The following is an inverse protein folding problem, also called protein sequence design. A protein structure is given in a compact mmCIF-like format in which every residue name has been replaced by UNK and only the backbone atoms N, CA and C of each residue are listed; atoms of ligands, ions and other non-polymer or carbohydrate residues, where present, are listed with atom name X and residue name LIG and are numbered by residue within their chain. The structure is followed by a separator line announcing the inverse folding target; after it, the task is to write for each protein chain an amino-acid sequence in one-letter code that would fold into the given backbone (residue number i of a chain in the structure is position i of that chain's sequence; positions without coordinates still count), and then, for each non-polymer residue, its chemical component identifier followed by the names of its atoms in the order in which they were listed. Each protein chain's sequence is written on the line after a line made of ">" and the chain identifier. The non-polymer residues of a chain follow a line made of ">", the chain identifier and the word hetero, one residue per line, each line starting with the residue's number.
data_IF_792939040639
#
_entry.id   IF_792939040639
#
_cell.length_a   1.000
_cell.length_b   1.000
_cell.length_c   1.000
_cell.angle_alpha   90.00
_cell.angle_beta   90.00
_cell.angle_gamma   90.00
#
_symmetry.space_group_name_H-M   'P 1'
#
loop_
_entity.id
_entity.type
_entity.pdbx_description
1 polymer ?
#
# COMPACT_ATOMS: atom_id res chain seq x y z
N UNK A 1 -11.53 -11.63 -10.53
CA UNK A 1 -10.51 -11.92 -9.40
C UNK A 1 -10.41 -13.58 -9.55
N UNK A 2 -10.85 -14.12 -9.43
CA UNK A 2 -10.38 -15.62 -9.24
C UNK A 2 -9.95 -15.63 -10.71
N UNK A 3 -11.10 -15.57 -11.89
CA UNK A 3 -10.22 -15.99 -12.95
C UNK A 3 -8.69 -15.42 -13.38
N UNK A 4 -8.35 -14.22 -13.01
CA UNK A 4 -7.48 -13.41 -13.10
C UNK A 4 -6.06 -14.38 -12.50
N UNK A 5 -6.56 -14.65 -11.36
CA UNK A 5 -5.39 -15.64 -10.18
C UNK A 5 -5.40 -17.07 -10.60
N UNK A 6 -6.19 -17.82 -11.29
CA UNK A 6 -6.10 -18.60 -12.06
C UNK A 6 -5.22 -18.90 -13.01
N UNK A 7 -5.70 -17.55 -14.24
CA UNK A 7 -5.13 -17.24 -15.31
C UNK A 7 -3.10 -17.35 -14.95
N UNK A 8 -2.79 -16.39 -14.30
CA UNK A 8 -1.59 -16.07 -13.47
C UNK A 8 -0.69 -17.02 -12.88
N UNK A 9 -1.63 -17.34 -11.77
CA UNK A 9 -0.66 -18.60 -10.98
C UNK A 9 -1.40 -19.59 -10.71
N UNK A 10 -2.59 -20.07 -11.50
CA UNK A 10 -2.90 -21.60 -11.51
C UNK A 10 -3.78 -21.68 -9.92
N UNK A 11 -3.89 -20.69 -9.41
CA UNK A 11 -4.83 -20.73 -8.21
C UNK A 11 -6.25 -21.09 -7.86
N UNK A 12 -6.53 -22.14 -7.73
CA UNK A 12 -8.06 -22.29 -7.59
C UNK A 12 -9.13 -21.26 -7.16
N UNK A 13 -10.37 -21.30 -7.35
CA UNK A 13 -10.99 -20.31 -6.58
C UNK A 13 -11.13 -20.27 -5.37
N UNK A 14 -11.43 -21.49 -4.26
CA UNK A 14 -10.80 -21.48 -3.01
C UNK A 14 -9.57 -20.67 -2.42
N UNK A 15 -8.53 -21.21 -3.03
CA UNK A 15 -7.27 -20.77 -2.66
C UNK A 15 -7.21 -19.24 -3.18
N UNK A 16 -7.91 -18.68 -4.13
CA UNK A 16 -8.27 -17.57 -4.46
C UNK A 16 -8.59 -16.48 -3.35
N UNK A 17 -9.90 -17.28 -2.55
CA UNK A 17 -10.48 -16.59 -1.58
C UNK A 17 -9.94 -16.51 -0.40
N UNK A 18 -9.28 -18.02 -0.14
CA UNK A 18 -8.76 -17.97 1.41
C UNK A 18 -7.17 -17.16 1.55
N UNK A 19 -6.52 -17.06 0.48
CA UNK A 19 -5.11 -16.54 0.50
C UNK A 19 -5.20 -15.07 -0.19
N UNK A 20 -6.03 -14.66 -0.67
CA UNK A 20 -6.13 -13.52 -1.14
C UNK A 20 -7.59 -11.95 -1.06
N UNK A 21 -8.36 -12.94 -1.93
CA UNK A 21 -10.10 -11.52 -1.55
C UNK A 21 -10.22 -11.74 -0.34
N UNK A 22 -10.49 -13.02 -0.16
CA UNK A 22 -10.96 -12.93 2.01
C UNK A 22 -10.35 -11.84 2.22
N UNK A 23 -8.71 -12.05 2.73
CA UNK A 23 -7.93 -10.76 3.44
C UNK A 23 -8.61 -10.01 3.33
N UNK A 24 -8.05 -9.09 2.13
CA UNK A 24 -8.38 -8.33 1.66
C UNK A 24 -10.15 -7.62 2.26
N UNK A 25 -11.11 -8.53 2.26
CA UNK A 25 -12.55 -8.01 2.64
C UNK A 25 -12.27 -7.84 4.22
N UNK A 26 -11.66 -8.96 5.16
CA UNK A 26 -11.33 -8.79 6.06
C UNK A 26 -10.80 -7.85 6.99
N UNK A 27 -9.41 -7.40 6.32
CA UNK A 27 -8.70 -5.98 6.32
C UNK A 27 -9.63 -4.50 6.42
N UNK A 28 -10.80 -4.37 5.20
CA UNK A 28 -12.02 -3.41 4.87
C UNK A 28 -12.60 -3.53 5.85
N UNK A 29 -12.99 -4.57 6.28
CA UNK A 29 -13.92 -4.74 7.64
C UNK A 29 -13.60 -4.05 8.72
N UNK A 30 -12.01 -4.66 9.20
CA UNK A 30 -11.04 -4.34 10.21
C UNK A 30 -11.36 -2.99 10.29
N UNK A 31 -10.71 -2.35 9.41
CA UNK A 31 -10.79 -0.73 8.78
C UNK A 31 -11.52 -0.09 9.06
N UNK A 32 -12.75 -0.18 8.99
CA UNK A 32 -14.57 0.38 8.67
C UNK A 32 -14.67 0.49 10.36
N UNK A 33 -14.53 -0.71 11.04
CA UNK A 33 -15.14 -0.87 12.52
C UNK A 33 -13.37 0.20 13.23
N UNK A 34 -12.68 -0.05 12.83
CA UNK A 34 -11.32 0.63 13.59
C UNK A 34 -11.03 2.11 13.46
N UNK A 35 -10.92 2.71 12.57
CA UNK A 35 -10.91 4.42 11.64
C UNK A 35 -11.04 4.96 12.34
N UNK A 36 -12.19 5.10 13.20
CA UNK A 36 -12.57 6.71 14.35
C UNK A 36 -11.42 5.74 15.18
N UNK A 37 -11.40 5.12 15.74
CA UNK A 37 -10.13 4.87 16.77
C UNK A 37 -8.70 5.31 16.63
N UNK A 38 -8.32 4.98 15.13
CA UNK A 38 -7.25 5.40 14.98
C UNK A 38 -6.97 6.52 14.62
N UNK A 39 -7.86 7.19 13.75
CA UNK A 39 -7.88 8.62 13.82
C UNK A 39 -8.06 9.66 15.03
N UNK A 40 -8.71 9.23 16.15
CA UNK A 40 -8.73 9.84 17.34
C UNK A 40 -7.53 10.17 17.92
N UNK A 41 -7.27 11.35 18.49
CA UNK A 41 -6.40 12.06 19.10
C UNK A 41 -6.13 11.54 20.64
N UNK A 42 -4.68 11.18 21.12
CA UNK A 42 -4.48 10.48 21.92
C UNK A 42 -3.74 11.62 22.92
N UNK A 43 -4.43 12.05 24.29
CA UNK A 43 -3.79 12.75 25.29
C UNK A 43 -2.64 12.69 25.61
N UNK A 44 -1.23 12.98 26.04
CA UNK A 44 -0.39 12.31 26.87
C UNK A 44 0.01 13.55 27.66
N UNK A 45 1.29 13.01 28.68
CA UNK A 45 1.54 13.26 29.90
C UNK A 45 1.96 14.62 29.08
N UNK A 46 2.09 15.73 30.54
CA UNK A 46 2.21 17.49 29.65
C UNK A 46 3.70 17.19 31.27
N UNK A 47 4.63 18.04 30.85
CA UNK A 47 5.53 17.96 31.76
C UNK A 47 5.22 19.27 33.15
N UNK A 48 5.55 19.58 33.72
CA UNK A 48 5.38 20.08 34.92
C UNK A 48 5.72 21.80 34.38
N UNK A 49 7.17 21.55 33.91
CA UNK A 49 7.78 22.85 33.00
C UNK A 49 6.68 23.54 32.16
N UNK A 50 6.09 22.82 31.61
CA UNK A 50 4.97 23.83 30.34
C UNK A 50 3.51 23.53 30.86
N UNK A 51 3.33 23.74 32.36
CA UNK A 51 2.14 23.95 33.14
C UNK A 51 1.16 25.06 32.36
N UNK A 52 0.24 25.30 31.86
CA UNK A 52 -1.08 25.34 31.29
C UNK A 52 -1.16 25.06 29.92
N UNK A 53 0.19 23.75 29.52
CA UNK A 53 -0.23 23.48 28.25
C UNK A 53 -0.67 21.72 28.14
N UNK A 54 -1.22 21.57 26.78
CA UNK A 54 -1.97 20.40 26.73
C UNK A 54 -0.94 19.53 25.57
N UNK A 55 -0.67 18.22 26.24
CA UNK A 55 0.18 17.54 25.03
C UNK A 55 -0.84 16.37 24.25
N UNK A 56 -0.40 15.86 23.69
CA UNK A 56 -1.04 14.58 22.63
C UNK A 56 -0.76 14.58 21.50
N UNK A 57 -1.20 13.77 20.68
CA UNK A 57 -0.50 12.69 19.60
C UNK A 57 -1.71 12.88 18.54
N UNK A 58 -1.51 13.23 17.33
CA UNK A 58 -2.51 13.30 16.55
C UNK A 58 -1.68 12.94 15.09
N UNK A 59 -2.84 11.42 14.80
CA UNK A 59 -2.55 10.40 13.65
C UNK A 59 -2.47 12.00 12.57
N UNK A 60 -1.28 11.67 11.23
CA UNK A 60 -1.25 12.68 10.35
C UNK A 60 -1.23 11.71 9.01
N UNK A 61 -1.67 11.67 8.19
CA UNK A 61 -1.13 10.92 6.74
C UNK A 61 0.38 11.64 6.38
N UNK A 62 0.81 10.57 5.57
CA UNK A 62 2.04 11.19 4.62
C UNK A 62 1.84 11.97 3.57
N UNK A 63 1.29 11.78 3.12
CA UNK A 63 0.71 12.10 1.33
C UNK A 63 0.48 11.52 0.60
N UNK A 64 1.15 11.28 -0.63
CA UNK A 64 1.33 10.73 -1.90
C UNK A 64 2.24 9.85 -1.51
N UNK A 65 1.67 8.72 -1.26
CA UNK A 65 2.54 6.65 -1.20
C UNK A 65 2.57 6.30 -2.36
N UNK A 66 3.65 5.51 -2.36
CA UNK A 66 3.86 4.69 -3.47
C UNK A 66 3.66 3.16 -3.04
N UNK A 67 2.80 2.50 -3.46
CA UNK A 67 2.72 0.71 -3.18
C UNK A 67 3.05 0.09 -4.08
N UNK A 68 4.41 -0.94 -4.12
CA UNK A 68 4.96 -1.55 -5.41
C UNK A 68 4.81 -3.19 -4.92
N UNK A 69 4.07 -4.10 -5.52
CA UNK A 69 3.25 -5.19 -4.68
C UNK A 69 4.59 -6.90 -5.91
N UNK A 70 4.71 -7.35 -4.92
CA UNK A 70 5.19 -8.74 -5.78
C UNK A 70 4.09 -9.66 -6.77
N UNK A 71 4.33 -10.69 -7.35
CA UNK A 71 3.57 -11.37 -8.23
C UNK A 71 3.20 -12.96 -7.42
N UNK A 72 3.42 -12.91 -6.28
CA UNK A 72 2.95 -14.52 -5.77
C UNK A 72 1.97 -14.02 -5.08
N UNK A 73 1.38 -13.05 -4.45
CA UNK A 73 0.40 -12.92 -3.83
C UNK A 73 -0.38 -11.38 -4.24
N UNK A 74 -0.51 -11.56 -5.66
CA UNK A 74 -0.74 -10.20 -6.32
C UNK A 74 -1.66 -9.14 -5.81
N UNK A 75 -3.20 -9.95 -5.45
CA UNK A 75 -4.07 -9.42 -5.28
C UNK A 75 -4.20 -8.98 -3.69
N UNK A 76 -3.64 -9.64 -3.02
CA UNK A 76 -3.45 -9.07 -1.43
C UNK A 76 -2.60 -7.97 -1.23
N UNK A 77 -1.38 -8.25 -1.49
CA UNK A 77 -0.26 -7.63 -1.20
C UNK A 77 -0.08 -6.06 -2.06
N UNK A 78 -1.05 -6.20 -2.95
CA UNK A 78 -1.45 -4.97 -3.43
C UNK A 78 -2.17 -4.20 -3.02
N UNK A 79 -4.02 -4.72 -2.06
CA UNK A 79 -4.71 -3.96 -1.84
C UNK A 79 -4.56 -4.14 -0.49
N UNK A 80 -3.96 -4.92 0.51
CA UNK A 80 -4.14 -4.33 1.97
C UNK A 80 -3.12 -3.41 2.40
N UNK A 81 -1.81 -3.32 1.78
CA UNK A 81 -1.43 -1.87 2.14
C UNK A 81 -1.75 -0.69 1.54
N UNK A 82 -2.98 -0.83 0.21
CA UNK A 82 -3.47 0.02 -0.25
C UNK A 82 -4.86 0.63 0.54
N UNK A 83 -5.73 -0.46 1.38
CA UNK A 83 -6.92 0.23 2.37
C UNK A 83 -6.03 0.63 3.46
N UNK A 84 -4.90 0.11 4.17
CA UNK A 84 -4.63 0.81 5.46
C UNK A 84 -3.77 2.01 4.74
N UNK A 85 -3.20 2.67 3.79
CA UNK A 85 -3.28 3.81 3.42
C UNK A 85 -4.23 5.23 3.10
N UNK A 86 -4.95 4.34 2.47
CA UNK A 86 -6.54 5.16 2.06
C UNK A 86 -6.96 5.45 3.62
N UNK A 87 -7.05 4.48 4.83
CA UNK A 87 -7.34 4.95 5.93
C UNK A 87 -6.87 5.56 6.80
N UNK A 88 -5.27 5.83 6.73
CA UNK A 88 -4.51 7.02 7.49
C UNK A 88 -4.70 8.30 6.96
N UNK A 89 -6.08 8.65 5.58
CA UNK A 89 -5.92 9.76 4.71
C UNK A 89 -5.16 9.96 3.64
N UNK A 90 -4.24 9.39 3.02
CA UNK A 90 -3.06 9.30 2.31
C UNK A 90 -3.46 8.91 0.97
N UNK A 91 -3.29 9.79 -0.66
CA UNK A 91 -3.35 9.58 -1.59
C UNK A 91 -2.10 8.61 -1.90
N UNK A 92 -2.81 7.61 -3.29
CA UNK A 92 -1.63 6.23 -3.54
C UNK A 92 -1.51 6.31 -4.96
N UNK A 93 -0.15 5.88 -5.17
CA UNK A 93 0.16 5.37 -6.59
C UNK A 93 0.53 4.34 -6.22
N UNK A 94 -0.20 2.90 -6.88
CA UNK A 94 -0.20 1.71 -7.18
C UNK A 94 0.46 1.01 -8.33
N UNK A 95 1.33 0.08 -7.74
CA UNK A 95 2.47 -0.14 -9.05
C UNK A 95 2.47 -1.91 -8.47
N UNK A 96 1.05 -2.58 -9.32
CA UNK A 96 1.25 -4.09 -9.77
C UNK A 96 2.29 -4.86 -10.10
N UNK A 97 2.34 -6.21 -10.08
CA UNK A 97 3.10 -6.79 -10.77
C UNK A 97 3.62 -7.17 -11.96
N UNK A 98 4.43 -6.61 -12.75
CA UNK A 98 4.01 -6.76 -14.16
C UNK A 98 4.31 -8.38 -14.58
N UNK A 99 4.53 -9.14 -13.61
CA UNK A 99 4.60 -10.98 -13.89
C UNK A 99 3.32 -11.60 -13.30
N UNK A 100 2.37 -10.62 -12.82
CA UNK A 100 1.21 -11.20 -12.83
C UNK A 100 -0.32 -10.36 -13.12
N UNK A 101 -0.18 -10.03 -14.78
CA UNK A 101 -0.78 -8.98 -16.05
C UNK A 101 -1.90 -9.12 -15.65
N UNK A 102 -3.13 -10.19 -15.57
CA UNK A 102 -4.11 -10.34 -15.39
C UNK A 102 -5.02 -9.67 -13.97
N UNK A 103 -4.09 -10.39 -12.61
CA UNK A 103 -4.31 -9.45 -11.72
C UNK A 103 -4.07 -7.96 -11.59
N UNK A 104 -2.92 -7.91 -12.37
CA UNK A 104 -2.30 -6.32 -12.49
C UNK A 104 -3.59 -5.31 -12.86
N UNK A 105 -4.15 -6.26 -14.25
CA UNK A 105 -5.22 -5.22 -14.94
C UNK A 105 -6.68 -5.49 -14.36
N UNK A 106 -7.39 -6.79 -13.50
CA UNK A 106 -8.23 -6.61 -12.91
C UNK A 106 -7.98 -5.14 -11.36
N UNK A 107 -7.23 -5.41 -11.04
CA UNK A 107 -6.66 -4.39 -10.07
C UNK A 107 -7.16 -2.90 -10.34
N UNK A 108 -6.45 -2.21 -11.79
CA UNK A 108 -6.59 -1.56 -12.20
C UNK A 108 -8.17 -1.13 -12.19
N UNK A 109 -8.32 -1.83 -13.03
CA UNK A 109 -10.34 -1.60 -13.40
C UNK A 109 -11.15 -1.52 -12.16
N UNK A 110 -10.67 -2.45 -11.21
CA UNK A 110 -11.69 -2.32 -10.04
C UNK A 110 -11.37 -0.61 -9.24
N UNK A 111 -10.31 -0.25 -9.08
CA UNK A 111 -8.96 1.02 -8.27
C UNK A 111 -10.03 1.91 -9.11
N UNK A 112 -10.04 1.60 -10.98
CA UNK A 112 -10.65 3.38 -11.78
C UNK A 112 -12.03 2.89 -11.76
N UNK A 113 -13.03 2.18 -11.27
CA UNK A 113 -13.99 2.05 -10.53
C UNK A 113 -14.49 2.92 -9.87
N UNK A 114 -13.89 2.62 -8.70
CA UNK A 114 -14.11 3.15 -6.86
C UNK A 114 -13.50 4.12 -6.74
N UNK A 115 -11.93 4.80 -7.35
CA UNK A 115 -11.49 6.07 -6.91
C UNK A 115 -11.01 6.73 -8.58
N UNK A 116 -11.40 8.26 -8.17
CA UNK A 116 -11.19 9.44 -8.76
C UNK A 116 -9.07 9.09 -9.29
N UNK A 117 -8.27 9.12 -10.27
CA UNK A 117 -6.93 8.96 -10.36
C UNK A 117 -6.08 9.97 -9.83
N UNK A 118 -7.05 10.91 -9.40
CA UNK A 118 -5.84 12.18 -8.67
C UNK A 118 -6.06 11.56 -6.92
N UNK A 119 -6.35 10.43 -6.48
CA UNK A 119 -6.68 9.81 -5.51
C UNK A 119 -6.13 8.66 -5.37
N UNK A 120 -6.50 7.73 -6.02
CA UNK A 120 -5.91 6.43 -6.29
C UNK A 120 -5.34 6.29 -8.06
N UNK A 121 -3.66 5.95 -7.78
CA UNK A 121 -3.33 5.92 -9.73
C UNK A 121 -3.07 4.55 -9.33
N UNK A 122 -3.32 4.13 -10.92
CA UNK A 122 -2.34 2.70 -10.84
C UNK A 122 -1.72 2.69 -12.35
N UNK A 123 -0.39 2.66 -11.79
CA UNK A 123 0.79 2.39 -13.03
C UNK A 123 1.10 0.70 -13.48
N UNK A 124 0.67 0.72 -14.54
CA UNK A 124 1.20 -1.23 -15.02
C UNK A 124 1.84 -1.09 -15.55
N UNK A 125 2.99 -2.20 -15.58
CA UNK A 125 4.37 -2.62 -16.60
C UNK A 125 5.57 -2.99 -15.98
N UNK A 126 6.73 -3.04 -16.57
CA UNK A 126 8.11 -3.78 -15.72
C UNK A 126 8.88 -2.89 -15.42
N UNK A 127 10.04 -3.04 -15.68
CA UNK A 127 11.66 -3.06 -14.80
C UNK A 127 11.40 -1.04 -15.59
N UNK A 128 11.49 -0.68 -16.18
CA UNK A 128 11.14 0.84 -16.81
C UNK A 128 10.12 1.62 -15.90
N UNK A 129 9.01 1.38 -16.14
CA UNK A 129 8.03 2.13 -14.82
C UNK A 129 8.39 1.67 -13.24
N UNK A 130 8.38 1.44 -12.96
CA UNK A 130 9.56 1.08 -11.90
C UNK A 130 10.50 1.49 -11.49
N UNK A 131 11.02 2.11 -12.26
CA UNK A 131 12.76 2.71 -12.24
C UNK A 131 11.79 4.49 -12.34
N UNK A 132 11.24 4.54 -13.34
CA UNK A 132 10.14 6.08 -13.49
C UNK A 132 9.88 6.12 -12.25
N UNK A 133 8.72 5.42 -11.55
CA UNK A 133 8.01 5.93 -10.33
C UNK A 133 9.09 6.31 -9.51
N UNK A 134 10.20 5.23 -9.21
CA UNK A 134 11.35 5.15 -8.37
C UNK A 134 11.97 6.80 -8.12
N UNK A 135 12.05 7.13 -9.60
CA UNK A 135 12.82 8.77 -9.63
C UNK A 135 11.78 9.90 -9.23
N UNK A 136 10.63 9.47 -9.24
CA UNK A 136 9.78 11.10 -8.61
C UNK A 136 9.92 10.85 -6.98
N UNK A 137 9.10 11.97 -6.58
CA UNK A 137 9.34 12.10 -4.60
C UNK A 137 7.66 11.41 -4.46
N UNK A 138 8.19 10.86 -3.05
CA UNK A 138 6.42 10.64 -2.75
C UNK A 138 6.83 10.58 -1.00
N UNK A 139 6.01 10.78 -0.40
CA UNK A 139 6.13 10.92 0.90
C UNK A 139 6.19 9.62 2.01
N UNK A 140 5.94 8.37 1.27
CA UNK A 140 5.81 7.05 1.65
C UNK A 140 6.00 6.32 0.29
N UNK A 141 6.98 5.30 0.42
CA UNK A 141 7.37 4.09 -0.46
C UNK A 141 7.15 1.99 0.74
N UNK A 142 6.15 1.62 0.27
CA UNK A 142 5.52 0.69 0.84
C UNK A 142 5.83 -0.27 -0.87
N UNK A 143 6.63 -1.31 -0.08
CA UNK A 143 7.55 -1.98 -1.66
C UNK A 143 7.62 -3.62 -0.62
N UNK A 144 6.98 -4.40 -1.36
CA UNK A 144 7.16 -5.87 -0.90
C UNK A 144 8.17 -6.76 -1.98
N UNK A 145 8.94 -7.76 -2.05
CA UNK A 145 9.11 -8.18 -2.94
C UNK A 145 11.12 -9.03 -2.70
N UNK A 146 12.47 -8.52 -3.16
CA UNK A 146 12.82 -9.24 -3.37
C UNK A 146 13.93 -8.29 -2.55
N UNK A 147 14.76 -8.72 -1.68
CA UNK A 147 15.96 -8.00 -0.99
C UNK A 147 16.51 -7.20 -1.91
N UNK A 148 16.97 -7.34 -3.53
CA UNK A 148 17.93 -6.83 -4.70
C UNK A 148 17.32 -5.58 -4.84
N UNK A 149 15.96 -5.83 -5.44
CA UNK A 149 15.04 -4.39 -5.20
C UNK A 149 15.01 -3.74 -4.49
N UNK A 150 14.25 -4.29 -2.93
CA UNK A 150 14.68 -3.34 -1.62
C UNK A 150 15.77 -2.50 -1.38
N UNK A 151 17.01 -2.63 -2.07
CA UNK A 151 17.49 -2.04 -1.71
C UNK A 151 17.96 -0.94 -2.97
N UNK A 152 17.46 -1.43 -4.14
CA UNK A 152 17.17 -0.19 -5.25
C UNK A 152 16.38 0.88 -4.80
N UNK A 153 15.10 0.81 -3.94
CA UNK A 153 13.91 1.39 -3.35
C UNK A 153 14.46 2.05 -2.29
N UNK A 154 15.63 2.06 -1.35
CA UNK A 154 16.09 2.32 -0.10
C UNK A 154 16.62 3.65 -0.94
N UNK A 155 17.77 3.24 -2.00
CA UNK A 155 18.66 3.86 -2.61
C UNK A 155 17.59 5.12 -3.17
N UNK A 156 16.80 4.88 -3.95
CA UNK A 156 16.03 6.03 -4.38
C UNK A 156 15.60 7.19 -3.40
N UNK A 157 14.28 6.51 -2.60
CA UNK A 157 13.94 7.13 -1.25
C UNK A 157 15.10 8.13 -0.35
N UNK A 158 16.40 7.56 -0.20
CA UNK A 158 17.48 8.08 0.63
C UNK A 158 17.88 9.58 0.07
N UNK A 159 17.45 9.89 -1.66
CA UNK A 159 17.47 11.11 -2.28
C UNK A 159 16.50 12.04 -1.78
N UNK A 160 15.45 11.82 -1.63
CA UNK A 160 14.32 12.78 -0.55
C UNK A 160 14.41 12.46 1.12
N UNK A 161 15.18 11.50 1.36
CA UNK A 161 14.54 11.49 2.47
C UNK A 161 13.32 10.63 2.96
N UNK A 162 12.65 9.80 1.68
CA UNK A 162 11.42 9.43 2.18
C UNK A 162 11.55 7.68 2.84
N UNK A 163 10.62 7.66 3.84
CA UNK A 163 10.57 6.48 4.91
C UNK A 163 9.83 5.44 3.96
N UNK A 164 10.92 4.24 4.41
CA UNK A 164 9.89 3.42 3.63
C UNK A 164 9.60 2.10 4.54
N UNK A 165 8.63 1.15 4.26
CA UNK A 165 8.65 -0.32 4.39
C UNK A 165 8.86 -1.11 3.15
N UNK A 166 9.79 -1.85 3.98
CA UNK A 166 10.63 -2.97 2.68
C UNK A 166 10.15 -4.36 3.42
N UNK A 167 9.05 -4.66 2.76
CA UNK A 167 8.32 -6.68 3.10
C UNK A 167 9.00 -7.59 2.20
N UNK A 168 10.30 -7.81 2.58
CA UNK A 168 11.68 -8.83 2.23
C UNK A 168 11.50 -10.58 2.04
N UNK A 169 11.46 -11.19 1.37
CA UNK A 169 11.83 -12.76 1.15
C UNK A 169 13.30 -13.05 1.48
N UNK A 170 13.38 -13.98 2.36
CA UNK A 170 14.72 -14.40 3.01
C UNK A 170 15.08 -15.45 1.43
#
# INVERSE_FOLDING_TARGET
>A
IHLALEKDLGKSAFESYMCETGLVLSEITYMLRHIHSFAREKRVWTPLAQFHSRSYKKPCPYGVVLIMSPWNYPFLLTLDPLVDAIAAGNTAVVKPSAYSPHTSEIIRTILQECFEEQYVSVVTGGRAENTCLLNEHFDYIFFTGSQAVGKEVMQHAARYLTPVTLELGG
#
